data_IF_749869199540
#
_entry.id   IF_749869199540
#
_cell.length_a   1.000
_cell.length_b   1.000
_cell.length_c   1.000
_cell.angle_alpha   90.00
_cell.angle_beta   90.00
_cell.angle_gamma   90.00
#
_symmetry.space_group_name_H-M   'P 1'
#
loop_
_entity.id
_entity.type
_entity.pdbx_description
1 polymer ?
#
# COMPACT_ATOMS: atom_id res chain seq x y z
N UNK A 1 30.46 -8.44 -29.78
CA UNK A 1 29.54 -9.08 -29.00
C UNK A 1 29.76 -9.01 -27.38
N UNK A 2 30.89 -9.03 -26.76
CA UNK A 2 31.16 -8.64 -25.46
C UNK A 2 30.60 -6.85 -24.88
N UNK A 3 30.98 -6.01 -25.82
CA UNK A 3 30.96 -4.78 -25.62
C UNK A 3 29.41 -4.40 -26.19
N UNK A 4 28.81 -5.42 -27.23
CA UNK A 4 27.07 -5.18 -27.64
C UNK A 4 26.22 -5.90 -26.50
N UNK A 5 26.63 -6.82 -25.72
CA UNK A 5 26.08 -7.64 -24.59
C UNK A 5 26.36 -6.44 -23.26
N UNK A 6 27.36 -5.77 -23.35
CA UNK A 6 27.64 -4.49 -22.26
C UNK A 6 26.45 -3.41 -22.15
N UNK A 7 26.38 -2.89 -23.73
CA UNK A 7 25.31 -1.91 -24.03
C UNK A 7 23.84 -2.40 -23.78
N UNK A 8 23.64 -4.16 -23.91
CA UNK A 8 22.41 -4.28 -23.55
C UNK A 8 21.96 -4.43 -22.19
N UNK A 9 23.11 -4.75 -21.18
CA UNK A 9 22.90 -4.72 -20.00
C UNK A 9 22.67 -3.48 -19.61
N UNK A 10 23.04 -2.64 -19.84
CA UNK A 10 23.21 -1.12 -19.53
C UNK A 10 21.39 -0.51 -19.80
N UNK A 11 21.42 -0.97 -21.12
CA UNK A 11 19.69 -0.20 -21.44
C UNK A 11 18.70 -1.24 -20.95
N UNK A 12 19.31 -2.28 -20.53
CA UNK A 12 17.92 -3.12 -19.56
C UNK A 12 18.04 -2.73 -18.05
N UNK A 13 19.12 -1.93 -17.52
CA UNK A 13 18.99 -1.49 -16.09
C UNK A 13 18.18 -0.30 -16.40
N UNK A 14 18.46 0.64 -17.27
CA UNK A 14 17.83 1.88 -17.23
C UNK A 14 16.10 2.16 -17.52
N UNK A 15 16.02 0.61 -18.19
CA UNK A 15 14.97 0.29 -18.18
C UNK A 15 14.11 0.42 -17.31
N UNK A 16 14.57 -0.97 -16.26
CA UNK A 16 14.52 -1.54 -14.97
C UNK A 16 13.98 -0.31 -14.43
N UNK A 17 15.02 1.00 -13.79
CA UNK A 17 14.77 1.99 -13.33
C UNK A 17 13.81 2.55 -13.29
N UNK A 18 13.67 2.80 -14.96
CA UNK A 18 12.00 3.83 -15.55
C UNK A 18 10.75 2.65 -14.80
N UNK A 19 11.04 1.54 -15.00
CA UNK A 19 9.93 1.15 -14.43
C UNK A 19 9.31 1.10 -13.05
N UNK A 20 10.61 0.93 -12.24
CA UNK A 20 10.60 1.41 -10.78
C UNK A 20 9.78 2.79 -10.06
N UNK A 21 10.26 4.07 -10.86
CA UNK A 21 9.99 5.04 -10.85
C UNK A 21 8.75 5.18 -11.27
N UNK A 22 8.27 4.84 -12.47
CA UNK A 22 6.82 4.34 -12.89
C UNK A 22 5.47 4.05 -11.50
N UNK A 23 6.02 2.79 -10.95
CA UNK A 23 5.43 2.13 -10.04
C UNK A 23 5.42 2.45 -9.05
N UNK A 24 6.87 3.25 -8.20
CA UNK A 24 6.48 4.17 -7.23
C UNK A 24 5.53 5.26 -7.57
N UNK A 25 5.25 5.88 -8.59
CA UNK A 25 4.83 7.00 -8.89
C UNK A 25 2.87 6.77 -8.82
N UNK A 26 2.59 5.23 -8.96
CA UNK A 26 1.10 4.98 -9.41
C UNK A 26 1.00 4.68 -7.73
N UNK A 27 2.08 4.29 -7.01
CA UNK A 27 1.79 3.25 -5.11
C UNK A 27 1.63 5.28 -4.46
N UNK A 28 2.38 6.13 -5.23
CA UNK A 28 2.18 7.32 -4.33
C UNK A 28 0.34 7.74 -4.77
N UNK A 29 0.14 7.68 -5.77
CA UNK A 29 -1.30 8.25 -6.10
C UNK A 29 -2.22 7.48 -5.32
N UNK A 30 -1.57 6.01 -5.50
CA UNK A 30 -2.94 5.28 -4.20
C UNK A 30 -3.07 5.76 -3.14
N UNK A 31 -1.65 6.13 -2.18
CA UNK A 31 -1.59 6.71 -0.74
C UNK A 31 -2.35 8.00 -0.98
N UNK A 32 -2.37 8.95 -2.15
CA UNK A 32 -3.19 10.46 -1.94
C UNK A 32 -4.54 9.87 -1.98
N UNK A 33 -5.08 8.79 -2.96
CA UNK A 33 -6.43 8.74 -2.96
C UNK A 33 -7.10 8.13 -1.53
N UNK A 34 -6.47 7.00 -0.76
CA UNK A 34 -6.47 6.76 0.09
C UNK A 34 -6.60 7.84 1.28
N UNK A 35 -5.58 8.29 1.41
CA UNK A 35 -5.62 10.00 2.63
C UNK A 35 -7.17 10.84 2.62
N UNK A 36 -7.18 10.92 1.32
CA UNK A 36 -8.11 11.49 0.95
C UNK A 36 -10.11 11.02 1.56
N UNK A 37 -9.84 9.29 0.77
CA UNK A 37 -11.01 9.09 1.18
C UNK A 37 -10.87 8.73 3.19
N UNK A 38 -9.90 8.32 3.44
CA UNK A 38 -9.89 8.25 4.91
C UNK A 38 -10.14 9.13 5.95
N UNK A 39 -9.51 11.15 4.87
CA UNK A 39 -10.32 11.97 5.42
C UNK A 39 -11.51 12.55 5.78
N UNK A 40 -11.94 12.19 4.78
CA UNK A 40 -13.34 12.16 4.30
C UNK A 40 -14.16 11.52 5.30
N UNK A 41 -13.74 9.86 5.70
CA UNK A 41 -14.32 8.73 6.25
C UNK A 41 -14.48 8.77 7.89
N UNK A 42 -13.22 8.90 8.32
CA UNK A 42 -12.81 8.86 9.53
C UNK A 42 -13.88 9.78 10.36
N UNK A 43 -14.12 11.60 10.00
CA UNK A 43 -14.95 12.32 11.01
C UNK A 43 -16.34 11.67 10.52
N UNK A 44 -16.63 11.19 10.07
CA UNK A 44 -18.19 10.71 9.26
C UNK A 44 -18.06 9.92 10.52
N UNK A 45 -18.00 8.94 10.37
CA UNK A 45 -18.20 7.55 11.35
C UNK A 45 -17.89 7.69 12.86
N UNK A 46 -17.04 8.56 13.32
CA UNK A 46 -17.43 9.02 14.48
C UNK A 46 -18.35 9.68 14.81
N UNK A 47 -18.75 10.57 13.81
CA UNK A 47 -20.10 11.45 13.90
C UNK A 47 -21.25 10.63 14.18
N UNK A 48 -21.24 9.45 13.34
CA UNK A 48 -22.25 8.66 13.50
C UNK A 48 -22.20 7.54 14.79
N UNK A 49 -20.81 7.43 15.07
CA UNK A 49 -20.97 7.17 16.48
C UNK A 49 -21.35 7.62 17.53
N UNK A 50 -20.93 8.55 17.88
CA UNK A 50 -21.69 9.91 18.72
C UNK A 50 -22.97 9.83 18.51
N UNK A 51 -23.49 10.26 17.60
CA UNK A 51 -25.37 10.52 17.24
C UNK A 51 -25.72 8.98 17.87
N UNK A 52 -25.26 7.72 17.10
CA UNK A 52 -26.04 6.57 18.07
C UNK A 52 -25.87 6.21 19.65
N UNK A 53 -24.58 7.45 20.36
CA UNK A 53 -24.48 6.56 21.21
C UNK A 53 -25.19 8.07 22.38
N UNK A 54 -25.78 9.00 21.89
CA UNK A 54 -26.28 10.32 22.37
C UNK A 54 -26.62 10.04 23.58
N UNK A 55 -26.83 8.93 24.85
CA UNK A 55 -26.76 9.07 26.16
C UNK A 55 -25.50 9.46 26.57
N UNK A 56 -24.09 8.59 26.13
CA UNK A 56 -22.86 9.21 26.70
C UNK A 56 -22.62 10.10 26.44
N UNK A 57 -23.42 10.85 24.96
CA UNK A 57 -22.63 12.17 24.49
C UNK A 57 -23.30 13.01 25.29
N UNK A 58 -24.16 12.88 25.52
CA UNK A 58 -24.76 13.79 26.95
C UNK A 58 -24.24 13.33 28.16
N UNK A 59 -24.47 12.67 28.42
CA UNK A 59 -23.24 12.80 30.09
C UNK A 59 -22.27 13.20 30.19
N UNK A 60 -21.08 13.14 28.79
CA UNK A 60 -19.87 13.89 28.91
C UNK A 60 -19.70 15.45 29.10
N UNK A 61 -20.95 15.92 28.18
CA UNK A 61 -21.16 17.39 28.36
C UNK A 61 -20.12 18.05 27.13
N UNK A 62 -20.57 19.32 26.86
CA UNK A 62 -19.83 19.62 26.13
C UNK A 62 -18.20 20.22 25.80
N UNK A 63 -17.40 20.08 26.91
CA UNK A 63 -16.09 20.35 26.90
C UNK A 63 -15.23 19.15 26.79
N UNK A 64 -16.02 18.05 27.06
CA UNK A 64 -15.25 16.63 26.51
C UNK A 64 -15.78 16.24 25.48
N UNK A 65 -16.69 16.86 24.62
CA UNK A 65 -17.05 17.03 23.06
C UNK A 65 -15.86 17.91 22.50
N UNK A 66 -15.96 18.90 22.63
CA UNK A 66 -14.82 19.81 22.21
C UNK A 66 -12.98 19.40 22.26
N UNK A 67 -12.75 18.71 23.45
CA UNK A 67 -11.62 17.64 23.39
C UNK A 67 -11.51 16.07 22.50
N UNK A 68 -13.12 15.83 22.38
CA UNK A 68 -12.61 14.70 21.28
C UNK A 68 -12.79 15.08 19.73
N UNK A 69 -13.52 16.41 19.78
CA UNK A 69 -13.05 17.10 18.32
C UNK A 69 -11.39 17.47 17.85
N UNK A 70 -10.79 17.88 19.00
CA UNK A 70 -9.58 18.07 18.88
C UNK A 70 -8.70 17.18 18.51
N UNK A 71 -9.24 16.22 19.31
CA UNK A 71 -8.01 14.61 19.10
C UNK A 71 -8.86 14.48 17.51
N UNK A 72 -9.86 14.01 16.76
CA UNK A 72 -10.25 13.80 15.83
C UNK A 72 -9.90 14.65 14.47
N UNK A 73 -9.46 16.13 15.13
CA UNK A 73 -9.01 17.10 14.23
C UNK A 73 -7.61 16.40 13.54
N UNK A 74 -6.55 16.32 14.84
CA UNK A 74 -5.17 15.49 15.19
C UNK A 74 -5.06 14.20 14.58
N UNK A 75 -6.34 13.17 14.42
CA UNK A 75 -5.88 12.15 13.55
C UNK A 75 -5.67 12.79 12.31
N UNK A 76 -7.37 13.31 11.53
CA UNK A 76 -7.13 13.41 10.59
C UNK A 76 -6.00 14.12 9.85
N UNK A 77 -5.17 14.67 10.58
CA UNK A 77 -3.98 15.58 10.19
C UNK A 77 -2.88 14.84 9.89
N UNK A 78 -2.46 13.37 10.65
CA UNK A 78 -1.93 12.34 10.97
C UNK A 78 -2.28 11.53 10.01
N UNK A 79 -3.25 11.30 9.16
CA UNK A 79 -3.38 9.89 8.37
C UNK A 79 -2.67 10.09 7.31
N UNK A 80 -2.08 11.17 6.35
CA UNK A 80 -0.91 10.57 5.73
C UNK A 80 0.25 10.12 5.91
N UNK A 81 0.56 10.05 7.53
CA UNK A 81 1.88 9.92 7.85
C UNK A 81 1.21 8.59 8.53
N UNK A 82 0.30 7.97 8.81
CA UNK A 82 -0.40 6.52 8.96
C UNK A 82 -0.83 5.63 7.99
N UNK A 83 -1.13 6.25 6.74
CA UNK A 83 -1.10 5.44 5.33
C UNK A 83 0.41 5.57 5.12
N UNK A 84 1.42 6.18 5.00
CA UNK A 84 2.54 5.77 4.91
C UNK A 84 3.29 4.63 5.71
N UNK A 85 3.60 5.55 6.91
CA UNK A 85 3.83 4.02 8.13
C UNK A 85 3.61 3.00 7.97
N UNK A 86 2.10 2.59 7.98
CA UNK A 86 0.97 1.65 7.97
C UNK A 86 1.77 0.92 6.85
N UNK A 87 1.86 1.23 5.28
CA UNK A 87 1.68 0.33 4.67
C UNK A 87 3.59 0.09 3.73
N UNK A 88 4.38 1.03 4.30
CA UNK A 88 5.75 0.69 4.03
C UNK A 88 6.54 -0.20 4.68
N UNK A 89 5.64 -0.75 5.42
CA UNK A 89 6.15 -1.49 5.94
C UNK A 89 5.73 -3.59 5.66
N UNK A 90 5.19 -3.42 4.32
CA UNK A 90 4.64 -4.19 3.70
C UNK A 90 5.47 -5.03 2.80
N UNK A 91 7.02 -5.28 3.11
CA UNK A 91 8.16 -5.92 2.65
C UNK A 91 7.74 -6.81 1.47
N UNK A 92 6.34 -7.51 1.03
CA UNK A 92 5.97 -8.56 0.34
C UNK A 92 5.13 -7.70 -0.96
N UNK A 93 4.30 -6.45 -0.49
CA UNK A 93 3.32 -6.17 -1.52
C UNK A 93 4.20 -5.07 -2.60
N UNK A 94 5.16 -4.56 -2.13
CA UNK A 94 5.64 -3.25 -3.25
C UNK A 94 7.12 -4.33 -3.52
N UNK A 95 6.43 -5.01 -4.10
CA UNK A 95 7.43 -5.68 -4.79
C UNK A 95 8.57 -5.15 -5.88
N UNK A 96 8.86 -4.09 -6.64
CA UNK A 96 9.45 -2.69 -7.21
C UNK A 96 10.48 -2.76 -6.00
N UNK A 97 10.45 -2.44 -4.82
CA UNK A 97 10.82 -1.42 -4.31
C UNK A 97 12.25 -2.79 -2.94
N UNK A 98 11.80 -4.13 -3.45
CA UNK A 98 13.44 -4.63 -3.13
C UNK A 98 14.23 -5.02 -3.91
N UNK A 99 15.36 -5.29 -3.34
CA UNK A 99 16.60 -5.63 -4.64
C UNK A 99 16.59 -6.89 -5.00
N UNK A 100 15.43 -7.33 -4.94
CA UNK A 100 15.42 -9.18 -5.03
C UNK A 100 14.46 -8.95 -6.31
N UNK A 101 14.67 -9.38 -8.01
CA UNK A 101 14.41 -9.21 -8.92
C UNK A 101 13.68 -10.17 -9.07
N UNK A 102 12.21 -9.87 -8.94
CA UNK A 102 11.27 -11.22 -8.61
C UNK A 102 10.58 -11.93 -10.17
N UNK A 103 10.87 -13.79 -10.32
CA UNK A 103 11.27 -14.53 -11.34
C UNK A 103 9.52 -14.23 -12.01
N UNK A 104 8.95 -13.96 -11.09
CA UNK A 104 7.30 -14.66 -11.36
C UNK A 104 6.22 -13.00 -11.67
N UNK A 105 5.50 -13.10 -12.61
CA UNK A 105 4.82 -12.04 -12.47
C UNK A 105 3.09 -12.31 -11.48
N UNK A 106 2.83 -13.35 -11.48
CA UNK A 106 1.90 -14.24 -10.93
C UNK A 106 1.07 -13.97 -9.69
N UNK A 107 2.22 -12.70 -8.74
CA UNK A 107 2.00 -12.58 -7.61
C UNK A 107 0.86 -11.72 -7.29
N UNK A 108 1.23 -10.25 -7.75
CA UNK A 108 0.84 -8.89 -7.49
C UNK A 108 -0.80 -8.90 -7.74
N UNK A 109 -0.95 -9.28 -8.43
CA UNK A 109 -2.72 -9.27 -9.51
C UNK A 109 -3.37 -10.09 -8.58
N UNK A 110 -2.81 -11.34 -8.44
CA UNK A 110 -3.65 -12.33 -7.10
C UNK A 110 -3.76 -11.41 -5.90
N UNK A 111 -2.92 -11.13 -5.42
CA UNK A 111 -2.74 -10.62 -3.93
C UNK A 111 -3.22 -8.81 -4.09
N UNK A 112 -3.63 -8.44 -4.80
CA UNK A 112 -4.65 -7.14 -4.61
C UNK A 112 -6.21 -7.71 -5.26
N UNK A 113 -6.12 -8.57 -6.16
CA UNK A 113 -7.53 -9.20 -6.34
C UNK A 113 -8.00 -9.77 -5.78
N UNK A 114 -7.85 -11.04 -4.83
CA UNK A 114 -8.30 -11.96 -4.35
C UNK A 114 -8.91 -12.28 -3.19
N UNK A 115 -9.48 -10.60 -2.95
CA UNK A 115 -10.68 -10.50 -1.79
C UNK A 115 -11.88 -10.06 -2.72
N UNK A 116 -13.27 -10.59 -2.66
CA UNK A 116 -14.37 -9.65 -3.40
C UNK A 116 -14.88 -8.59 -2.40
N UNK A 117 -15.38 -7.76 -2.85
CA UNK A 117 -16.01 -6.42 -2.54
C UNK A 117 -16.92 -6.96 -1.14
N UNK A 118 -16.95 -5.74 -0.27
CA UNK A 118 -16.64 -4.70 -0.06
C UNK A 118 -15.01 -4.26 0.38
N UNK A 119 -14.57 -5.20 1.06
CA UNK A 119 -13.35 -5.12 2.14
C UNK A 119 -12.22 -4.01 1.39
N UNK A 120 -12.25 -5.00 0.15
CA UNK A 120 -11.00 -4.38 -0.84
C UNK A 120 -9.90 -5.44 -0.26
N UNK A 121 -8.38 -5.31 -1.12
CA UNK A 121 -7.69 -6.38 -1.23
C UNK A 121 -7.77 -6.97 0.54
N UNK A 122 -7.35 -8.21 0.43
CA UNK A 122 -6.71 -8.83 1.42
C UNK A 122 -5.62 -8.18 2.32
N UNK A 123 -4.68 -7.78 1.38
CA UNK A 123 -3.29 -7.53 2.05
C UNK A 123 -2.95 -6.16 2.12
N UNK A 124 -4.34 -5.46 2.19
CA UNK A 124 -4.42 -3.79 2.30
C UNK A 124 -5.38 -3.84 3.56
N UNK A 125 -6.17 -4.96 4.34
CA UNK A 125 -6.68 -5.04 5.40
C UNK A 125 -6.00 -4.95 7.06
N UNK A 126 -4.81 -5.26 7.09
CA UNK A 126 -4.00 -5.03 7.87
C UNK A 126 -3.29 -3.85 8.23
N UNK A 127 -3.08 -3.43 7.13
CA UNK A 127 -2.52 -1.66 6.96
C UNK A 127 -3.91 -0.98 7.97
N UNK A 128 -4.99 -1.22 7.26
CA UNK A 128 -6.19 -0.53 7.18
C UNK A 128 -6.56 -0.69 8.73
N UNK A 129 -6.78 -1.68 9.50
CA UNK A 129 -6.95 -1.87 10.56
C UNK A 129 -5.86 -1.21 11.80
N UNK A 130 -4.56 -0.41 10.95
CA UNK A 130 -3.85 -0.29 12.03
C UNK A 130 -4.43 1.61 11.94
N UNK A 131 -5.05 1.80 11.08
CA UNK A 131 -5.50 3.07 10.97
C UNK A 131 -7.03 3.39 12.05
N UNK A 132 -7.70 2.14 12.23
CA UNK A 132 -8.73 1.68 12.52
C UNK A 132 -8.74 1.87 13.84
N UNK A 133 -7.75 1.05 14.63
CA UNK A 133 -7.04 0.83 15.66
C UNK A 133 -6.49 2.44 16.58
N UNK A 134 -5.91 3.41 15.45
CA UNK A 134 -5.98 4.10 16.36
C UNK A 134 -7.24 5.39 16.01
N UNK A 135 -7.87 5.28 15.41
CA UNK A 135 -9.31 5.88 15.38
C UNK A 135 -10.22 5.08 16.58
N UNK A 136 -10.03 3.99 16.97
CA UNK A 136 -10.99 3.28 18.06
C UNK A 136 -9.97 3.35 19.71
N UNK A 137 -8.82 3.58 19.45
CA UNK A 137 -7.91 4.25 20.72
C UNK A 137 -8.53 5.40 21.68
N UNK A 138 -8.56 6.22 20.59
CA UNK A 138 -9.29 7.71 21.34
C UNK A 138 -10.55 7.70 21.42
N UNK A 139 -11.61 6.85 20.89
CA UNK A 139 -12.96 7.21 20.72
C UNK A 139 -13.34 6.39 22.27
N UNK A 140 -12.34 5.13 22.37
CA UNK A 140 -12.40 4.52 23.76
C UNK A 140 -11.88 5.42 25.16
N UNK A 141 -11.20 5.99 24.63
CA UNK A 141 -11.14 6.93 26.07
C UNK A 141 -12.30 8.02 26.45
N UNK A 142 -13.04 7.88 25.61
CA UNK A 142 -14.37 9.07 25.76
C UNK A 142 -15.49 7.71 25.54
N UNK A 143 -15.20 6.48 26.09
CA UNK A 143 -16.51 5.46 26.48
C UNK A 143 -17.31 5.32 25.39
N UNK A 144 -16.80 5.90 23.92
CA UNK A 144 -17.44 5.64 22.66
C UNK A 144 -17.56 3.91 22.08
N UNK A 145 -16.03 3.36 22.48
CA UNK A 145 -15.72 2.24 21.95
C UNK A 145 -15.41 1.01 22.85
N UNK A 146 -15.57 -0.30 23.19
CA UNK A 146 -14.56 -1.36 22.98
C UNK A 146 -14.19 -1.94 22.74
N UNK A 147 -12.95 -2.78 22.79
CA UNK A 147 -12.33 -3.68 21.80
C UNK A 147 -13.08 -4.56 22.10
N UNK A 148 -13.50 -5.05 21.14
CA UNK A 148 -14.01 -6.67 20.41
C UNK A 148 -13.51 -8.09 21.42
N UNK A 149 -13.96 -8.98 21.52
CA UNK A 149 -12.90 -10.12 21.85
C UNK A 149 -12.04 -10.64 20.97
N UNK A 150 -11.92 -10.58 19.87
CA UNK A 150 -10.85 -10.29 18.85
C UNK A 150 -10.00 -8.98 19.17
N UNK A 151 -10.05 -8.26 19.92
CA UNK A 151 -9.11 -7.18 20.12
C UNK A 151 -8.91 -5.80 19.35
N UNK A 152 -10.38 -5.73 18.42
CA UNK A 152 -10.33 -4.45 17.28
C UNK A 152 -11.17 -3.97 17.86
N UNK A 153 -11.31 -2.66 17.09
CA UNK A 153 -12.71 -1.47 17.26
C UNK A 153 -13.50 -1.97 16.56
N UNK A 154 -14.82 -2.06 16.48
CA UNK A 154 -16.03 -2.72 15.44
C UNK A 154 -16.88 -0.82 14.54
N UNK A 155 -15.46 -0.61 14.05
CA UNK A 155 -16.21 0.80 13.17
C UNK A 155 -16.30 -0.24 11.71
N UNK A 156 -17.38 0.69 10.95
CA UNK A 156 -18.38 0.13 9.58
C UNK A 156 -16.97 -0.05 8.53
N UNK A 157 -17.22 -0.99 7.32
CA UNK A 157 -16.43 -0.60 6.28
C UNK A 157 -16.39 0.70 5.28
N UNK A 158 -15.52 1.39 5.29
CA UNK A 158 -15.59 2.12 3.78
C UNK A 158 -15.88 1.44 2.44
N UNK A 159 -16.38 2.03 1.77
CA UNK A 159 -16.43 1.24 0.29
C UNK A 159 -15.27 1.62 -0.59
N UNK A 160 -14.85 0.51 -0.85
CA UNK A 160 -14.13 0.36 -1.84
C UNK A 160 -14.09 1.08 -3.27
N UNK A 161 -13.92 2.46 -3.67
CA UNK A 161 -13.88 2.93 -4.75
C UNK A 161 -13.23 2.93 -6.30
N UNK A 162 -13.80 3.19 -6.87
CA UNK A 162 -12.41 3.28 -8.51
C UNK A 162 -11.74 4.16 -8.34
N UNK A 163 -11.92 5.34 -7.43
CA UNK A 163 -10.63 6.10 -7.26
C UNK A 163 -9.42 5.89 -6.77
N UNK A 164 -10.18 4.27 -5.62
CA UNK A 164 -8.58 3.80 -5.12
C UNK A 164 -8.59 2.66 -5.86
N UNK A 165 -9.10 1.54 -7.25
CA UNK A 165 -8.72 1.05 -7.91
C UNK A 165 -7.51 1.20 -8.95
N UNK A 166 -8.37 2.65 -9.11
CA UNK A 166 -7.18 3.47 -10.61
C UNK A 166 -6.24 3.34 -10.41
N UNK A 167 -5.10 3.80 -9.36
CA UNK A 167 -3.79 3.92 -9.26
C UNK A 167 -3.41 2.80 -8.55
N UNK A 168 -4.02 1.59 -8.07
CA UNK A 168 -3.92 0.02 -8.01
C UNK A 168 -3.60 -0.73 -9.13
N UNK A 169 -4.96 -0.48 -10.01
CA UNK A 169 -4.30 -0.96 -11.61
C UNK A 169 -3.49 -0.70 -12.24
N UNK A 170 -3.33 0.47 -11.82
CA UNK A 170 -1.75 1.33 -12.84
C UNK A 170 -0.80 0.99 -12.27
N UNK A 171 -1.08 0.63 -10.66
CA UNK A 171 0.22 -0.32 -10.13
C UNK A 171 0.99 -2.07 -10.45
N UNK A 172 -0.23 -2.44 -10.28
CA UNK A 172 -0.24 -3.79 -10.96
C UNK A 172 0.66 -3.93 -12.80
N UNK A 173 -0.01 -3.06 -13.63
CA UNK A 173 0.38 -2.98 -14.71
C UNK A 173 2.12 -2.30 -14.69
N UNK A 174 2.66 -1.18 -14.43
CA UNK A 174 3.64 -1.05 -13.77
C UNK A 174 4.58 -2.43 -13.30
N UNK A 175 3.85 -2.98 -12.49
CA UNK A 175 4.70 -3.88 -11.97
C UNK A 175 4.68 -5.41 -12.63
N UNK A 176 3.75 -5.44 -13.29
CA UNK A 176 4.22 -6.49 -14.51
C UNK A 176 5.49 -6.15 -15.72
N UNK A 177 5.14 -4.72 -16.62
CA UNK A 177 5.97 -4.00 -17.19
C UNK A 177 7.91 -3.84 -16.13
N UNK A 178 7.73 -3.83 -14.50
CA UNK A 178 9.06 -4.28 -14.02
C UNK A 178 9.70 -6.17 -13.77
N UNK A 179 8.53 -6.96 -13.86
CA UNK A 179 8.78 -8.04 -14.38
C UNK A 179 9.47 -8.39 -15.39
N UNK A 180 8.73 -7.94 -16.35
CA UNK A 180 9.38 -8.05 -17.60
C UNK A 180 10.99 -7.69 -17.91
N UNK A 181 10.93 -6.47 -17.80
CA UNK A 181 12.54 -5.27 -17.59
C UNK A 181 13.58 -6.34 -17.08
N UNK A 182 13.19 -6.82 -15.51
CA UNK A 182 13.88 -7.65 -14.84
C UNK A 182 14.55 -8.99 -14.87
N UNK A 183 13.15 -10.05 -16.21
CA UNK A 183 13.59 -11.00 -16.87
C UNK A 183 15.03 -10.22 -18.03
N UNK A 184 14.52 -8.93 -18.67
CA UNK A 184 15.55 -9.14 -19.74
C UNK A 184 16.68 -8.69 -19.54
N UNK A 185 16.55 -8.07 -18.29
CA UNK A 185 18.24 -7.66 -17.56
C UNK A 185 18.72 -9.24 -17.36
N UNK A 186 18.17 -10.11 -16.16
CA UNK A 186 18.62 -11.44 -16.12
C UNK A 186 19.16 -12.02 -17.64
N UNK A 187 18.60 -12.17 -18.59
CA UNK A 187 18.72 -13.17 -19.65
C UNK A 187 19.93 -12.45 -20.62
N UNK A 188 20.33 -11.46 -20.06
CA UNK A 188 21.51 -10.54 -20.78
C UNK A 188 22.33 -10.66 -19.84
N UNK A 189 22.37 -10.51 -18.71
CA UNK A 189 23.74 -10.98 -18.00
C UNK A 189 23.95 -12.17 -18.08
N UNK A 190 23.08 -13.43 -18.39
CA UNK A 190 23.53 -15.02 -18.62
C UNK A 190 23.90 -15.16 -19.69
N UNK A 191 23.48 -14.29 -20.77
CA UNK A 191 24.34 -14.36 -22.42
C UNK A 191 25.40 -13.84 -22.37
N UNK A 192 25.57 -12.67 -21.64
CA UNK A 192 27.59 -12.27 -21.25
C UNK A 192 28.16 -13.22 -20.58
N UNK A 193 27.95 -13.98 -19.25
CA UNK A 193 28.56 -14.94 -18.87
C UNK A 193 29.34 -16.14 -19.37
N UNK A 194 27.83 -16.57 -20.66
CA UNK A 194 27.77 -17.83 -21.57
C UNK A 194 28.85 -17.16 -22.38
N UNK A 195 28.72 -15.89 -23.46
CA UNK A 195 29.72 -15.90 -24.52
C UNK A 195 31.11 -15.67 -23.66
N UNK A 196 30.98 -15.55 -22.32
CA UNK A 196 32.48 -15.03 -21.90
C UNK A 196 33.51 -16.90 -21.74
N UNK A 197 32.39 -17.31 -21.06
CA UNK A 197 32.84 -18.50 -20.79
C UNK A 197 33.27 -19.18 -21.81
N UNK A 198 32.63 -19.29 -23.20
CA UNK A 198 32.55 -19.94 -24.27
C UNK A 198 33.92 -19.44 -25.00
N UNK A 199 34.39 -17.83 -25.05
CA UNK A 199 35.81 -17.40 -25.69
C UNK A 199 36.91 -18.10 -24.56
N UNK A 200 36.70 -18.22 -23.31
CA UNK A 200 37.79 -19.34 -22.61
C UNK A 200 38.39 -20.25 -22.95
N UNK A 201 37.09 -21.14 -23.18
CA UNK A 201 36.72 -22.15 -23.95
C UNK A 201 37.86 -22.60 -25.08
N UNK A 202 36.89 -21.98 -26.18
CA UNK A 202 37.63 -21.80 -27.18
C UNK A 202 39.37 -21.34 -27.53
N UNK A 203 39.78 -20.76 -26.45
CA UNK A 203 41.71 -20.14 -26.34
C UNK A 203 42.12 -20.99 -25.42
N UNK A 204 41.75 -22.24 -25.00
CA UNK A 204 42.13 -23.50 -24.03
C UNK A 204 42.59 -24.57 -24.76
#
# INVERSE_FOLDING_TARGET
MTAELDAKITQCREALEQQRGRAEAALERFFDALTVLLRAWIPEQVRLVVKRNHETTTKLGSERITILKTELEKLVTDIPKLVRSSWLGGKGLWAHRVDFAPTHTNTIHYRIYSSPPPSGPYQLQEPLKKIREHMGAFMAKHGYSQRTHWGSYDFGFFEWSDTLNEPLNRYADEYEAFVKASQALQAAIRAKGEHEANSIWEKS
#
